data_IF_215962541577
#
_entry.id   IF_215962541577
#
_cell.length_a   1.000
_cell.length_b   1.000
_cell.length_c   1.000
_cell.angle_alpha   90.00
_cell.angle_beta   90.00
_cell.angle_gamma   90.00
#
_symmetry.space_group_name_H-M   'P 1'
#
loop_
_entity.id
_entity.type
_entity.pdbx_description
1 polymer ?
#
# COMPACT_ATOMS: atom_id res chain seq x y z
N UNK A 1 -1.80 11.03 6.39
CA UNK A 1 -0.96 12.48 5.51
C UNK A 1 -0.79 11.41 4.54
N UNK A 2 -1.78 12.11 2.86
CA UNK A 2 -1.02 11.55 1.85
C UNK A 2 0.18 12.16 1.48
N UNK A 3 1.28 10.96 0.81
CA UNK A 3 2.55 11.46 0.51
C UNK A 3 2.02 10.97 -1.22
N UNK A 4 2.50 12.16 -1.75
CA UNK A 4 2.79 11.94 -3.30
C UNK A 4 3.91 11.01 -3.77
N UNK A 5 3.75 9.98 -4.43
CA UNK A 5 5.31 9.57 -5.33
C UNK A 5 4.73 9.81 -6.82
N UNK A 6 5.60 10.41 -7.22
CA UNK A 6 5.43 10.63 -8.47
C UNK A 6 3.42 11.20 -9.30
N UNK A 7 3.00 10.61 -9.82
CA UNK A 7 2.05 10.83 -9.99
C UNK A 7 0.92 10.46 -9.50
N UNK A 8 1.17 9.78 -8.30
CA UNK A 8 0.20 8.68 -7.55
C UNK A 8 0.06 9.21 -6.22
N UNK A 9 -1.10 9.31 -5.86
CA UNK A 9 -1.41 9.32 -4.64
C UNK A 9 -1.46 8.13 -3.71
N UNK A 10 -0.38 8.07 -2.18
CA UNK A 10 0.15 6.81 -1.59
C UNK A 10 -0.81 7.56 -0.31
N UNK A 11 -1.56 6.01 0.22
CA UNK A 11 -2.16 6.15 1.38
C UNK A 11 -1.46 4.54 1.97
N UNK A 12 -0.40 4.70 3.19
CA UNK A 12 0.25 3.99 4.17
C UNK A 12 -0.95 3.60 5.34
N UNK A 13 -1.01 2.73 5.93
CA UNK A 13 -1.94 2.25 6.64
C UNK A 13 -0.88 2.03 7.94
N UNK A 14 -0.99 2.33 8.82
CA UNK A 14 0.00 1.88 9.88
C UNK A 14 -1.29 1.05 11.16
N UNK A 15 -1.20 -0.13 11.35
CA UNK A 15 -1.47 -1.09 12.29
C UNK A 15 -1.50 -1.12 13.57
N UNK A 16 -1.80 -0.80 14.52
CA UNK A 16 -1.52 -1.02 15.90
C UNK A 16 -1.54 -2.46 15.91
N UNK A 17 -0.01 -3.08 15.94
CA UNK A 17 0.39 -4.55 16.41
C UNK A 17 -0.50 -5.37 17.78
N UNK A 18 -1.29 -4.48 17.97
CA UNK A 18 -2.06 -5.13 19.75
C UNK A 18 -3.66 -5.48 19.01
N UNK A 19 -3.08 -7.45 19.40
CA UNK A 19 -4.81 -8.16 19.70
C UNK A 19 -5.64 -8.09 19.51
N UNK A 20 -6.07 -7.00 20.58
CA UNK A 20 -7.47 -6.44 20.56
C UNK A 20 -8.30 -5.35 19.07
N UNK A 21 -7.62 -5.46 17.83
CA UNK A 21 -7.60 -4.98 17.00
C UNK A 21 -8.00 -5.82 15.80
N UNK A 22 -7.74 -6.71 15.90
CA UNK A 22 -7.97 -7.82 14.76
C UNK A 22 -9.22 -7.87 13.89
N UNK A 23 -10.36 -7.53 14.20
CA UNK A 23 -11.54 -6.51 13.87
C UNK A 23 -11.64 -5.56 12.72
N UNK A 24 -10.55 -4.25 13.18
CA UNK A 24 -10.32 -3.08 12.49
C UNK A 24 -9.18 -3.23 11.28
N UNK A 25 -8.39 -4.42 11.48
CA UNK A 25 -7.27 -5.03 10.61
C UNK A 25 -7.72 -5.06 9.09
N UNK A 26 -9.03 -5.78 9.54
CA UNK A 26 -9.39 -6.48 7.91
C UNK A 26 -10.02 -5.23 6.99
N UNK A 27 -10.91 -4.01 7.94
CA UNK A 27 -11.35 -2.70 6.71
C UNK A 27 -9.47 -2.63 6.44
N UNK A 28 -9.07 -2.27 6.91
CA UNK A 28 -7.10 -1.51 6.24
C UNK A 28 -6.83 -2.48 5.36
N UNK A 29 -7.05 -3.51 5.09
CA UNK A 29 -6.26 -4.27 4.34
C UNK A 29 -7.23 -4.65 3.24
N UNK A 30 -8.76 -4.78 3.28
CA UNK A 30 -9.35 -3.84 1.95
C UNK A 30 -9.19 -3.34 0.92
N UNK A 31 -8.43 -3.98 -0.37
CA UNK A 31 -8.34 -3.02 -1.75
C UNK A 31 -6.53 -2.25 -1.38
N UNK A 32 -6.10 -3.07 -0.61
CA UNK A 32 -4.44 -2.88 -0.23
C UNK A 32 -4.05 -3.46 -1.25
N UNK A 33 -3.25 -2.50 -2.26
CA UNK A 33 -2.30 -3.08 -3.38
C UNK A 33 -0.83 -3.89 -3.09
N UNK A 34 -0.44 -3.72 -1.68
CA UNK A 34 0.30 -4.44 -1.39
C UNK A 34 0.14 -4.19 0.78
N UNK A 35 0.99 -5.19 1.22
CA UNK A 35 1.29 -5.61 2.28
C UNK A 35 2.58 -5.65 2.92
N UNK A 36 3.04 -4.56 4.11
CA UNK A 36 4.27 -5.20 4.60
C UNK A 36 4.07 -5.37 5.91
N UNK A 37 4.26 -7.23 6.11
CA UNK A 37 4.32 -8.02 7.28
C UNK A 37 5.91 -7.76 7.69
N UNK A 38 5.61 -7.06 9.19
CA UNK A 38 6.75 -6.57 10.22
C UNK A 38 7.00 -7.43 10.86
N UNK A 39 8.58 -8.01 11.48
CA UNK A 39 8.83 -8.68 12.55
C UNK A 39 9.95 -8.05 13.31
N UNK A 40 10.49 -8.43 14.33
CA UNK A 40 11.73 -8.49 14.85
C UNK A 40 13.00 -8.93 15.03
N UNK A 41 13.97 -8.88 14.33
CA UNK A 41 14.77 -9.89 13.92
C UNK A 41 15.62 -10.59 15.04
N UNK A 42 15.62 -10.00 16.06
CA UNK A 42 16.08 -10.22 17.37
C UNK A 42 15.41 -11.31 18.24
N UNK A 43 13.92 -11.29 17.88
CA UNK A 43 12.73 -11.96 18.63
C UNK A 43 11.82 -13.15 17.33
N UNK A 44 12.50 -14.13 17.41
CA UNK A 44 11.31 -15.27 16.65
C UNK A 44 9.56 -15.05 16.72
N UNK A 45 9.31 -15.17 17.93
CA UNK A 45 8.23 -15.35 18.63
C UNK A 45 7.32 -14.13 17.90
N UNK A 46 8.06 -13.05 17.43
CA UNK A 46 7.28 -11.91 16.51
C UNK A 46 7.08 -12.26 15.08
N UNK A 47 8.01 -13.34 14.50
CA UNK A 47 7.95 -14.15 13.39
C UNK A 47 6.86 -15.28 12.88
N UNK A 48 6.73 -16.07 14.07
CA UNK A 48 5.70 -17.08 14.24
C UNK A 48 4.74 -16.18 14.52
N UNK A 49 3.97 -15.15 15.42
CA UNK A 49 3.16 -14.77 14.99
C UNK A 49 2.97 -14.11 14.22
N UNK A 50 2.91 -13.53 12.85
CA UNK A 50 3.28 -12.78 11.59
C UNK A 50 2.80 -13.90 11.09
N UNK A 51 3.17 -15.32 11.12
CA UNK A 51 2.73 -16.38 10.27
C UNK A 51 1.34 -16.54 10.63
N UNK A 52 1.12 -17.16 11.93
CA UNK A 52 0.14 -17.74 12.50
C UNK A 52 -1.27 -16.44 12.75
N UNK A 53 -1.42 -15.34 12.65
CA UNK A 53 -2.32 -14.21 12.86
C UNK A 53 -2.70 -13.51 11.93
N UNK A 54 -1.65 -13.04 10.87
CA UNK A 54 -1.45 -12.14 10.32
C UNK A 54 -1.25 -12.58 8.45
N UNK A 55 -1.41 -13.89 8.27
CA UNK A 55 -1.41 -14.56 7.37
C UNK A 55 -3.06 -14.56 6.87
N UNK A 56 -3.90 -14.90 7.94
CA UNK A 56 -5.23 -15.41 7.94
C UNK A 56 -6.00 -13.84 7.53
N UNK A 57 -5.33 -12.92 7.66
CA UNK A 57 -6.21 -11.69 7.66
C UNK A 57 -5.58 -11.28 6.49
N UNK A 58 -4.98 -11.26 5.62
CA UNK A 58 -4.71 -10.68 4.32
C UNK A 58 -5.47 -11.74 3.11
N UNK A 59 -6.25 -13.13 3.78
CA UNK A 59 -7.06 -13.41 2.63
C UNK A 59 -8.32 -11.82 2.35
N UNK A 60 -8.27 -11.16 3.20
CA UNK A 60 -9.56 -9.96 2.84
C UNK A 60 -9.09 -8.78 1.73
N UNK A 61 -7.51 -9.27 1.63
CA UNK A 61 -6.78 -8.52 0.61
C UNK A 61 -7.24 -8.46 -1.06
N UNK A 62 -6.98 -7.82 -2.03
CA UNK A 62 -6.97 -8.22 -3.19
C UNK A 62 -6.13 -9.25 -3.72
N UNK A 63 -6.80 -9.90 -4.78
CA UNK A 63 -6.34 -10.85 -5.38
C UNK A 63 -5.08 -11.15 -5.84
N UNK A 64 -4.21 -9.81 -6.05
CA UNK A 64 -2.56 -9.42 -6.04
C UNK A 64 -2.41 -8.78 -5.07
N UNK A 65 -2.75 -8.72 -4.43
CA UNK A 65 -1.78 -8.24 -3.15
C UNK A 65 -0.29 -8.43 -2.76
N UNK A 66 0.64 -7.63 -3.27
CA UNK A 66 1.89 -8.02 -2.97
C UNK A 66 2.08 -7.83 -1.60
N UNK A 67 2.74 -9.10 -0.99
CA UNK A 67 3.28 -9.02 0.42
C UNK A 67 4.70 -9.48 0.14
N UNK A 68 5.24 -8.55 1.56
CA UNK A 68 6.57 -8.15 1.97
C UNK A 68 6.63 -8.59 2.99
N UNK A 69 7.98 -9.44 3.47
CA UNK A 69 8.13 -9.79 4.75
C UNK A 69 9.40 -8.97 5.11
N UNK A 70 9.54 -8.14 6.58
CA UNK A 70 10.14 -7.08 6.88
C UNK A 70 10.82 -7.41 7.83
N UNK A 71 11.95 -7.76 8.21
CA UNK A 71 12.58 -7.64 9.32
C UNK A 71 13.27 -6.40 9.80
N UNK A 72 12.85 -5.93 11.10
CA UNK A 72 13.22 -4.51 11.60
C UNK A 72 13.96 -4.64 12.84
N UNK A 73 13.91 -3.64 13.30
CA UNK A 73 15.37 -3.54 14.12
C UNK A 73 17.12 -3.82 13.96
N UNK A 74 16.96 -4.30 12.70
CA UNK A 74 18.66 -4.34 12.35
C UNK A 74 19.82 -3.48 12.88
N UNK A 75 19.46 -2.15 13.45
CA UNK A 75 20.28 -1.67 14.14
C UNK A 75 20.88 -2.62 15.65
N UNK A 76 20.06 -3.62 15.89
CA UNK A 76 20.09 -4.31 17.25
C UNK A 76 20.57 -5.34 17.28
N UNK A 77 20.80 -6.14 15.73
CA UNK A 77 21.33 -7.63 15.21
C UNK A 77 22.67 -7.23 15.55
N UNK A 78 22.98 -8.78 16.23
CA UNK A 78 24.24 -9.01 15.50
C UNK A 78 24.40 -10.38 15.76
N UNK A 79 25.42 -11.58 15.43
CA UNK A 79 25.25 -12.80 15.43
C UNK A 79 24.83 -13.41 16.49
N UNK A 80 24.73 -13.06 17.71
CA UNK A 80 24.05 -13.67 18.42
C UNK A 80 22.89 -13.67 19.08
N UNK A 81 22.46 -12.24 18.63
CA UNK A 81 21.07 -11.97 19.01
C UNK A 81 20.13 -12.55 17.77
N UNK A 82 20.34 -12.49 16.90
CA UNK A 82 19.72 -13.07 15.53
C UNK A 82 18.94 -14.30 16.19
N UNK A 83 17.80 -13.97 15.63
CA UNK A 83 16.99 -15.25 15.97
C UNK A 83 16.03 -15.98 14.33
N UNK A 84 16.21 -14.95 13.35
CA UNK A 84 15.52 -15.33 12.42
C UNK A 84 16.28 -15.41 11.42
N UNK A 85 16.64 -16.42 10.47
CA UNK A 85 17.51 -16.55 9.53
C UNK A 85 16.86 -15.24 8.18
N UNK A 86 17.89 -14.49 7.10
CA UNK A 86 17.58 -14.15 6.28
C UNK A 86 16.37 -14.73 5.33
N UNK A 87 17.30 -16.22 5.24
CA UNK A 87 16.49 -17.41 4.34
C UNK A 87 14.70 -17.91 4.92
N UNK A 88 15.06 -18.01 6.28
CA UNK A 88 13.41 -18.21 6.42
C UNK A 88 12.19 -17.12 5.76
N UNK A 89 13.00 -16.12 6.11
CA UNK A 89 12.19 -14.78 5.54
C UNK A 89 11.70 -14.61 4.40
N UNK A 90 12.76 -14.94 3.38
CA UNK A 90 12.50 -14.68 2.21
C UNK A 90 12.24 -16.23 1.52
N UNK A 91 12.10 -17.28 2.32
CA UNK A 91 11.13 -18.61 1.92
C UNK A 91 9.48 -17.85 1.55
N UNK A 92 9.46 -17.35 3.42
CA UNK A 92 8.05 -17.09 3.39
C UNK A 92 7.18 -16.46 2.21
N UNK A 93 8.33 -15.09 2.34
CA UNK A 93 7.83 -14.45 1.08
C UNK A 93 7.74 -14.58 0.08
N UNK A 94 8.37 -16.02 -0.44
CA UNK A 94 8.18 -16.34 -2.11
C UNK A 94 7.00 -17.46 -2.15
N UNK A 95 6.43 -17.96 -0.37
CA UNK A 95 5.54 -18.68 -0.73
C UNK A 95 4.87 -17.91 -0.91
N UNK A 96 4.11 -16.58 0.23
CA UNK A 96 2.91 -15.44 -0.33
C UNK A 96 2.83 -15.32 -1.30
N UNK A 97 3.52 -15.40 -2.21
CA UNK A 97 3.28 -14.39 -3.76
C UNK A 97 3.36 -15.60 -4.33
N UNK A 98 3.44 -16.78 -4.08
CA UNK A 98 3.55 -18.16 -5.40
C UNK A 98 2.63 -17.57 -6.53
N UNK A 99 0.94 -17.45 -6.27
CA UNK A 99 -0.11 -17.73 -6.87
C UNK A 99 0.14 -15.61 -8.19
N UNK A 100 0.61 -14.99 -7.40
CA UNK A 100 1.41 -13.75 -7.68
C UNK A 100 2.64 -13.84 -8.79
N UNK A 101 3.70 -14.39 -8.53
CA UNK A 101 4.46 -14.90 -9.21
C UNK A 101 4.21 -15.83 -10.49
N UNK A 102 2.94 -16.97 -10.59
CA UNK A 102 3.09 -17.52 -11.41
C UNK A 102 2.09 -16.72 -12.65
N UNK A 103 1.39 -15.28 -12.35
CA UNK A 103 0.85 -15.21 -12.92
C UNK A 103 1.99 -13.25 -13.70
N UNK A 104 3.08 -13.05 -13.04
CA UNK A 104 3.46 -12.33 -13.39
C UNK A 104 4.99 -12.58 -12.85
N UNK A 105 5.52 -13.57 -13.83
CA UNK A 105 7.46 -13.64 -13.31
C UNK A 105 8.68 -12.76 -13.04
N UNK A 106 8.08 -11.59 -13.05
CA UNK A 106 8.95 -10.54 -12.96
C UNK A 106 8.92 -10.38 -11.84
N UNK A 107 7.98 -10.56 -10.74
CA UNK A 107 7.54 -10.40 -9.22
C UNK A 107 8.78 -11.60 -8.52
N UNK A 108 8.64 -12.45 -9.07
CA UNK A 108 9.91 -13.71 -8.75
C UNK A 108 10.93 -13.43 -8.56
N UNK A 109 11.60 -12.27 -9.75
CA UNK A 109 13.26 -11.68 -9.90
C UNK A 109 13.38 -10.21 -8.71
N UNK A 110 12.18 -10.08 -8.14
CA UNK A 110 12.55 -8.95 -7.35
C UNK A 110 12.40 -9.52 -5.54
N UNK A 111 13.51 -9.04 -5.33
CA UNK A 111 13.28 -9.20 -3.57
C UNK A 111 12.03 -8.72 -2.83
N UNK A 112 11.57 -9.60 -2.29
CA UNK A 112 10.49 -9.84 -1.20
C UNK A 112 10.25 -9.97 0.45
N UNK A 113 11.74 -10.05 0.26
CA UNK A 113 12.05 -9.87 1.68
C UNK A 113 13.20 -9.10 2.01
N UNK A 114 13.08 -8.54 3.62
CA UNK A 114 14.25 -7.37 3.46
C UNK A 114 14.35 -7.09 5.35
N UNK A 115 15.56 -6.57 5.17
CA UNK A 115 15.88 -6.29 6.62
C UNK A 115 16.19 -5.06 6.94
N UNK A 116 15.45 -4.16 7.88
CA UNK A 116 14.94 -2.72 7.94
C UNK A 116 15.77 -2.02 9.09
N UNK A 117 15.95 -0.97 9.64
CA UNK A 117 16.53 -0.49 10.67
C UNK A 117 15.89 1.15 10.31
N UNK A 118 14.43 1.31 10.91
CA UNK A 118 13.50 2.37 11.18
C UNK A 118 14.30 3.84 11.63
N UNK A 119 15.21 2.87 12.71
CA UNK A 119 16.24 4.12 13.39
C UNK A 119 17.59 4.64 12.66
N UNK A 120 18.07 3.84 12.11
CA UNK A 120 19.38 4.24 10.65
C UNK A 120 18.74 4.58 9.79
N UNK A 121 17.54 4.59 9.22
CA UNK A 121 16.82 4.88 7.66
C UNK A 121 17.40 3.47 6.62
N UNK A 122 18.33 2.81 7.21
CA UNK A 122 19.00 1.42 6.27
C UNK A 122 17.79 0.66 5.87
N UNK A 123 17.24 0.36 4.60
CA UNK A 123 16.91 -0.47 3.72
C UNK A 123 15.38 0.18 3.61
N UNK A 124 14.92 1.34 4.58
CA UNK A 124 13.76 1.62 3.98
C UNK A 124 13.40 2.33 2.75
N UNK A 125 14.07 3.03 2.45
CA UNK A 125 13.94 3.25 0.87
C UNK A 125 13.90 2.39 -0.22
N UNK A 126 14.89 1.38 0.02
CA UNK A 126 14.93 0.58 -0.89
C UNK A 126 13.91 -0.59 -0.87
N UNK A 127 13.07 -0.64 0.40
CA UNK A 127 11.92 -1.70 0.81
C UNK A 127 10.82 -1.08 -0.75
N UNK A 128 10.19 0.18 0.16
CA UNK A 128 9.63 0.94 -0.53
C UNK A 128 9.39 1.26 -2.18
N UNK A 129 10.73 1.45 -3.12
CA UNK A 129 11.23 1.72 -4.15
C UNK A 129 10.98 0.51 -4.74
N UNK A 130 11.25 -0.44 -4.44
CA UNK A 130 10.91 -1.77 -5.16
C UNK A 130 9.37 -2.72 -4.51
N UNK A 131 8.49 -1.85 -3.69
CA UNK A 131 7.31 -2.34 -3.91
C UNK A 131 6.48 -1.30 -4.81
N UNK A 132 6.75 0.09 -4.98
CA UNK A 132 6.35 0.72 -5.56
C UNK A 132 6.44 0.75 -7.26
N UNK A 133 7.73 -0.10 -7.19
CA UNK A 133 8.23 -0.24 -9.26
C UNK A 133 7.13 -1.61 -9.36
N UNK A 134 6.59 -2.72 -8.46
CA UNK A 134 6.13 -3.42 -8.54
C UNK A 134 4.78 -3.56 -8.50
N UNK A 135 3.97 -1.94 -7.80
CA UNK A 135 2.24 -2.23 -7.73
C UNK A 135 1.88 -1.07 -8.39
N UNK A 136 3.12 0.13 -8.97
CA UNK A 136 2.54 1.29 -9.46
C UNK A 136 2.97 0.88 -10.75
N UNK A 137 1.95 1.06 -11.97
CA UNK A 137 2.38 0.87 -12.94
C UNK A 137 3.19 2.57 -13.76
N UNK A 138 4.57 2.63 -13.51
CA UNK A 138 5.36 3.82 -13.61
C UNK A 138 5.32 4.28 -15.11
N UNK A 139 4.60 2.82 -16.14
CA UNK A 139 4.82 3.27 -17.68
C UNK A 139 3.38 3.63 -17.93
N UNK A 140 2.42 3.22 -17.33
CA UNK A 140 1.12 3.86 -17.84
C UNK A 140 0.19 4.75 -16.88
N UNK A 141 1.10 5.81 -16.44
CA UNK A 141 0.87 7.37 -15.72
C UNK A 141 -0.48 7.57 -16.95
N UNK A 142 -1.88 7.79 -16.59
CA UNK A 142 -2.19 8.70 -17.37
C UNK A 142 -1.60 10.06 -17.70
N UNK A 143 -1.30 10.51 -18.93
CA UNK A 143 -1.03 11.56 -19.16
C UNK A 143 -2.21 12.45 -18.72
N UNK A 144 -1.67 12.84 -18.02
CA UNK A 144 -2.85 14.07 -16.95
C UNK A 144 -3.70 15.17 -17.76
N UNK A 145 -5.12 14.44 -18.20
CA UNK A 145 -6.01 14.99 -18.35
C UNK A 145 -6.15 16.40 -17.90
N UNK A 146 -5.63 17.77 -18.47
CA UNK A 146 -6.10 19.19 -18.01
C UNK A 146 -7.83 18.67 -16.81
N UNK A 147 -7.58 19.15 -16.08
CA UNK A 147 -8.69 18.67 -14.66
C UNK A 147 -9.30 20.32 -15.25
N UNK A 148 -10.01 20.39 -16.25
CA UNK A 148 -11.13 22.00 -16.30
C UNK A 148 -11.46 22.27 -14.89
N UNK A 149 -11.34 23.14 -14.40
CA UNK A 149 -11.91 23.77 -13.25
C UNK A 149 -12.95 24.83 -13.70
N UNK A 150 -13.87 24.31 -13.35
CA UNK A 150 -14.99 25.09 -13.63
C UNK A 150 -14.82 25.90 -12.24
N UNK A 151 -14.33 27.23 -12.67
CA UNK A 151 -14.15 28.35 -11.38
C UNK A 151 -15.72 28.71 -11.70
N UNK A 152 -16.15 29.10 -10.78
CA UNK A 152 -17.35 30.23 -10.77
C UNK A 152 -16.20 31.74 -10.26
N UNK A 153 -16.23 32.40 -11.11
CA UNK A 153 -15.80 33.66 -10.73
C UNK A 153 -17.08 34.69 -9.92
N UNK A 154 -16.15 35.13 -8.93
CA UNK A 154 -17.35 36.27 -8.08
C UNK A 154 -17.33 37.47 -8.53
N UNK A 155 -16.90 37.92 -9.13
CA UNK A 155 -16.40 39.30 -9.35
C UNK A 155 -16.84 40.14 -10.92
N UNK A 156 -17.97 39.06 -11.29
CA UNK A 156 -18.39 40.26 -12.45
C UNK A 156 -19.86 40.88 -12.23
N UNK A 157 -19.75 42.07 -12.52
CA UNK A 157 -20.85 42.57 -12.07
C UNK A 157 -22.66 42.45 -12.82
N UNK A 158 -23.46 43.01 -11.86
CA UNK A 158 -25.20 42.74 -12.52
C UNK A 158 -25.24 42.80 -13.48
N UNK A 159 -25.71 42.15 -14.84
CA UNK A 159 -26.77 42.48 -15.89
C UNK A 159 -28.08 41.63 -16.38
N UNK A 160 -29.13 42.43 -15.30
CA UNK A 160 -30.39 42.44 -15.30
C UNK A 160 -30.66 42.75 -16.89
N UNK A 161 -31.67 41.60 -17.58
CA UNK A 161 -33.18 41.99 -18.11
C UNK A 161 -33.58 40.70 -18.87
N UNK A 162 -34.78 40.63 -18.52
CA UNK A 162 -35.51 39.60 -19.33
C UNK A 162 -36.10 40.54 -20.67
N UNK A 163 -36.79 39.78 -21.84
CA UNK A 163 -37.83 39.41 -21.72
C UNK A 163 -38.62 38.04 -22.21
N UNK A 164 -39.30 37.11 -21.86
CA UNK A 164 -40.80 36.87 -21.69
C UNK A 164 -41.29 36.56 -23.24
N UNK A 165 -41.64 35.65 -23.85
CA UNK A 165 -42.28 34.34 -23.35
C UNK A 165 -43.34 34.39 -24.67
N UNK A 166 -43.67 32.37 -24.79
CA UNK A 166 -44.85 32.43 -25.58
C UNK A 166 -45.01 30.60 -25.55
N UNK A 167 -46.53 30.10 -25.44
CA UNK A 167 -46.84 28.93 -24.80
C UNK A 167 -47.44 27.74 -25.27
N UNK A 168 -47.16 27.13 -24.93
CA UNK A 168 -48.28 25.58 -24.90
C UNK A 168 -47.66 24.14 -24.18
N UNK A 169 -47.90 23.65 -23.68
CA UNK A 169 -49.23 23.04 -23.07
C UNK A 169 -49.45 22.09 -21.78
N UNK A 170 -50.20 21.94 -20.88
CA UNK A 170 -50.66 21.29 -20.10
C UNK A 170 -51.04 19.87 -20.12
N UNK A 171 -50.70 19.08 -19.30
CA UNK A 171 -50.63 17.71 -18.80
C UNK A 171 -52.14 16.88 -19.38
N UNK A 172 -51.94 15.64 -19.18
CA UNK A 172 -52.94 14.75 -18.69
C UNK A 172 -51.85 13.46 -18.35
#
# INVERSE_FOLDING_TARGET
MLKQWGPYNIAIWDTAGNERYSGLTTFYVRGASAAILAYDISDRRTFDILQERFLPILDGAEDNCLITVVGTKLDLVTEETRQVKPEEAESLARELNSARIEKDRTVGEKKLSFETSAKTGHSVEELFNVMFGICLPLDKAPKTAKRKTSTVDLDAPPSSRVPVGEKAGCCN
#
